data_IF_435182108878
#
_entry.id   IF_435182108878
#
_cell.length_a   1.000
_cell.length_b   1.000
_cell.length_c   1.000
_cell.angle_alpha   90.00
_cell.angle_beta   90.00
_cell.angle_gamma   90.00
#
_symmetry.space_group_name_H-M   'P 1'
#
loop_
_entity.id
_entity.type
_entity.pdbx_description
1 polymer ?
#
# COMPACT_ATOMS: atom_id res chain seq x y z
N UNK A 1 -40.74 -25.27 -4.93
CA UNK A 1 -40.13 -25.41 -3.29
C UNK A 1 -38.60 -25.54 -3.51
N UNK A 2 -37.54 -25.87 -4.13
CA UNK A 2 -36.34 -25.58 -4.05
C UNK A 2 -35.86 -23.97 -4.37
N UNK A 3 -36.37 -23.39 -5.01
CA UNK A 3 -36.30 -21.86 -5.25
C UNK A 3 -36.68 -21.48 -3.46
N UNK A 4 -37.90 -21.58 -2.93
CA UNK A 4 -37.97 -21.01 -1.82
C UNK A 4 -37.22 -21.58 -0.48
N UNK A 5 -36.89 -22.94 -0.37
CA UNK A 5 -35.81 -23.58 0.45
C UNK A 5 -34.58 -22.32 0.22
N UNK A 6 -34.09 -22.71 -1.08
CA UNK A 6 -32.72 -21.40 -1.25
C UNK A 6 -32.79 -20.43 -0.68
N UNK A 7 -33.84 -19.91 -0.82
CA UNK A 7 -34.40 -18.12 -0.41
C UNK A 7 -34.23 -18.20 1.14
N UNK A 8 -34.78 -19.05 2.08
CA UNK A 8 -35.01 -19.16 3.46
C UNK A 8 -33.75 -19.60 3.77
N UNK A 9 -33.08 -20.32 3.14
CA UNK A 9 -31.32 -20.59 3.42
C UNK A 9 -30.29 -19.56 3.63
N UNK A 10 -30.79 -18.84 2.70
CA UNK A 10 -29.58 -17.63 2.20
C UNK A 10 -30.09 -16.29 3.41
N UNK A 11 -31.03 -16.46 3.62
CA UNK A 11 -31.65 -15.10 4.53
C UNK A 11 -31.13 -15.90 6.33
N UNK A 12 -31.23 -17.01 6.07
CA UNK A 12 -30.74 -17.49 7.75
C UNK A 12 -29.41 -17.45 8.13
N UNK A 13 -28.50 -17.47 6.64
CA UNK A 13 -27.28 -17.35 6.63
C UNK A 13 -26.91 -16.32 6.53
N UNK A 14 -27.11 -15.10 6.05
CA UNK A 14 -27.25 -13.94 6.26
C UNK A 14 -27.27 -13.43 7.49
N UNK A 15 -28.49 -13.22 8.45
CA UNK A 15 -28.36 -13.43 9.44
C UNK A 15 -27.67 -13.68 10.72
N UNK A 16 -26.58 -15.27 10.65
CA UNK A 16 -25.88 -15.69 11.23
C UNK A 16 -24.72 -15.11 10.98
N UNK A 17 -24.68 -14.21 9.98
CA UNK A 17 -22.79 -13.53 9.48
C UNK A 17 -22.95 -12.68 10.12
N UNK A 18 -24.15 -11.63 9.99
CA UNK A 18 -24.37 -10.13 10.74
C UNK A 18 -24.64 -10.78 12.42
N UNK A 19 -25.32 -11.12 13.26
CA UNK A 19 -24.96 -12.27 14.52
C UNK A 19 -23.57 -11.99 14.77
N UNK A 20 -22.57 -12.65 14.15
CA UNK A 20 -21.05 -12.94 14.75
C UNK A 20 -20.13 -11.85 14.40
N UNK A 21 -20.68 -10.90 13.42
CA UNK A 21 -20.21 -9.21 13.21
C UNK A 21 -20.34 -8.85 14.27
N UNK A 22 -21.49 -8.83 14.72
CA UNK A 22 -22.20 -7.92 16.07
C UNK A 22 -20.98 -8.61 17.34
N UNK A 23 -21.13 -9.73 17.24
CA UNK A 23 -20.26 -10.37 18.93
C UNK A 23 -18.72 -10.05 18.41
N UNK A 24 -18.19 -10.23 16.91
CA UNK A 24 -16.84 -8.85 17.00
C UNK A 24 -16.54 -8.28 17.55
N UNK A 25 -17.85 -7.29 16.95
CA UNK A 25 -17.40 -5.85 17.70
C UNK A 25 -17.49 -5.84 19.12
N UNK A 26 -18.43 -6.76 19.41
CA UNK A 26 -18.44 -6.16 20.87
C UNK A 26 -17.22 -7.06 21.35
N UNK A 27 -16.70 -8.08 21.44
CA UNK A 27 -15.53 -7.87 21.80
C UNK A 27 -14.11 -6.89 21.50
N UNK A 28 -14.25 -6.74 20.56
CA UNK A 28 -13.42 -5.73 20.14
C UNK A 28 -13.31 -4.06 21.68
N UNK A 29 -14.47 -4.06 21.13
CA UNK A 29 -14.95 -2.57 22.40
C UNK A 29 -14.76 -3.17 23.72
N UNK A 30 -14.68 -4.46 24.32
CA UNK A 30 -14.44 -4.92 25.39
C UNK A 30 -13.18 -4.50 25.32
N UNK A 31 -12.37 -4.86 24.29
CA UNK A 31 -10.64 -4.55 24.37
C UNK A 31 -10.03 -3.09 24.82
N UNK A 32 -10.97 -2.32 23.60
CA UNK A 32 -10.79 -0.71 24.05
C UNK A 32 -11.44 -0.33 24.94
N UNK A 33 -12.23 -0.42 25.58
CA UNK A 33 -12.85 -0.47 27.18
C UNK A 33 -11.83 -0.82 28.09
N UNK A 34 -10.87 -2.14 28.67
CA UNK A 34 -9.95 -2.57 29.26
C UNK A 34 -9.17 -1.71 28.80
N UNK A 35 -8.33 -1.10 27.80
CA UNK A 35 -6.96 -0.43 28.10
C UNK A 35 -7.36 0.83 28.07
N UNK A 36 -8.55 1.56 28.33
CA UNK A 36 -9.11 3.02 28.57
C UNK A 36 -8.70 2.95 30.36
N UNK A 37 -9.57 1.93 31.08
CA UNK A 37 -9.78 1.77 32.07
C UNK A 37 -8.12 1.74 33.06
N UNK A 38 -7.30 0.50 32.03
CA UNK A 38 -6.07 0.85 32.73
C UNK A 38 -5.35 1.77 32.12
N UNK A 39 -5.34 2.41 31.49
CA UNK A 39 -4.87 3.83 31.58
C UNK A 39 -5.16 5.03 32.67
N UNK A 40 -6.70 5.22 32.58
CA UNK A 40 -7.01 5.73 33.61
C UNK A 40 -6.19 5.45 35.18
N UNK A 41 -6.22 4.08 35.20
CA UNK A 41 -5.52 3.75 36.69
C UNK A 41 -4.18 3.79 36.92
N UNK A 42 -3.64 4.28 36.07
CA UNK A 42 -2.15 4.77 35.61
C UNK A 42 -2.02 5.67 36.22
N UNK A 43 -2.76 6.81 35.69
CA UNK A 43 -2.92 7.91 35.34
C UNK A 43 -3.23 8.40 36.98
N UNK A 44 -4.31 8.13 37.59
CA UNK A 44 -4.36 8.00 39.05
C UNK A 44 -3.81 7.70 40.22
N UNK A 45 -2.65 6.88 39.91
CA UNK A 45 -1.54 6.16 40.54
C UNK A 45 -0.45 7.12 40.90
N UNK A 46 -0.45 7.85 39.24
CA UNK A 46 0.39 9.12 38.69
C UNK A 46 0.33 10.44 39.73
N UNK A 47 -0.94 10.61 39.47
CA UNK A 47 -1.42 11.68 40.08
C UNK A 47 -1.64 11.93 42.05
N UNK A 48 -1.60 10.57 42.52
CA UNK A 48 -1.77 10.07 44.30
C UNK A 48 -0.09 10.60 44.30
N UNK A 49 0.53 10.08 43.73
CA UNK A 49 2.09 10.19 44.03
C UNK A 49 2.43 11.92 43.67
N UNK A 50 2.25 12.54 42.84
CA UNK A 50 2.73 13.77 42.65
C UNK A 50 2.07 14.45 43.45
N UNK A 51 0.62 14.35 44.18
CA UNK A 51 -0.06 14.97 45.04
C UNK A 51 0.44 15.04 46.69
N UNK A 52 0.88 14.04 46.52
CA UNK A 52 1.70 13.38 48.01
C UNK A 52 3.39 13.91 48.05
N UNK A 53 3.86 14.37 46.94
CA UNK A 53 4.83 15.04 47.26
C UNK A 53 5.01 16.53 47.12
N UNK A 54 3.82 17.24 46.75
CA UNK A 54 3.16 18.62 46.68
C UNK A 54 3.28 19.01 48.00
N UNK A 55 2.45 18.23 48.59
CA UNK A 55 1.61 18.00 50.10
C UNK A 55 3.07 18.08 51.22
N UNK A 56 3.60 17.41 50.91
CA UNK A 56 5.39 17.36 51.20
C UNK A 56 5.94 18.57 50.97
N UNK A 57 6.00 19.25 49.76
CA UNK A 57 6.53 20.46 49.52
C UNK A 57 6.34 21.38 50.25
N UNK A 58 4.46 21.65 50.07
CA UNK A 58 4.11 22.50 50.66
C UNK A 58 4.37 22.96 52.45
N UNK A 59 4.08 21.84 52.87
CA UNK A 59 4.42 21.84 54.51
C UNK A 59 6.08 22.34 54.82
N UNK A 60 6.97 21.87 54.00
CA UNK A 60 8.43 22.07 54.29
C UNK A 60 8.13 23.51 54.11
N UNK A 61 7.63 23.98 52.75
CA UNK A 61 7.76 25.64 52.88
C UNK A 61 7.47 26.23 53.80
N UNK A 62 6.09 25.58 54.50
CA UNK A 62 5.41 26.52 55.70
C UNK A 62 6.31 26.14 56.54
N UNK A 63 6.98 25.63 57.04
CA UNK A 63 8.00 24.86 58.18
C UNK A 63 9.28 26.34 58.36
N UNK A 64 9.71 26.75 57.09
CA UNK A 64 11.07 27.60 56.60
C UNK A 64 10.57 28.83 56.62
N UNK A 65 9.14 29.00 55.93
CA UNK A 65 8.33 30.69 56.59
C UNK A 65 8.72 30.86 57.74
N UNK A 66 7.66 30.22 58.32
CA UNK A 66 7.47 30.05 60.21
C UNK A 66 8.74 30.37 61.09
N UNK A 67 9.31 29.27 60.64
CA UNK A 67 11.20 29.57 61.03
C UNK A 67 11.56 31.37 60.83
N UNK A 68 11.62 31.57 59.70
CA UNK A 68 11.88 33.04 59.10
C UNK A 68 11.43 33.63 60.06
N UNK A 69 9.69 33.68 60.19
CA UNK A 69 9.13 34.60 61.21
C UNK A 69 9.56 34.82 62.45
N UNK A 70 10.07 33.86 63.14
CA UNK A 70 10.58 33.93 64.33
C UNK A 70 11.93 34.38 64.88
N UNK A 71 12.46 33.96 63.52
CA UNK A 71 14.08 34.59 63.76
C UNK A 71 14.08 35.90 63.32
N UNK A 72 13.09 36.57 62.42
CA UNK A 72 12.79 37.94 62.45
C UNK A 72 12.47 38.65 63.96
N UNK A 73 11.65 37.83 64.60
CA UNK A 73 10.93 38.41 66.13
C UNK A 73 12.06 38.55 67.49
N UNK A 74 12.78 37.40 66.91
CA UNK A 74 13.49 37.39 67.86
C UNK A 74 15.14 38.79 67.46
N UNK A 75 15.20 38.73 66.05
CA UNK A 75 16.09 39.71 65.61
C UNK A 75 15.77 41.20 66.16
N UNK A 76 14.54 41.30 66.46
CA UNK A 76 13.54 42.35 67.12
C UNK A 76 13.72 43.22 67.94
N UNK A 77 14.24 41.59 69.41
CA UNK A 77 14.27 41.82 70.21
C UNK A 77 15.42 42.08 71.50
N UNK A 78 14.95 43.25 72.03
CA UNK A 78 16.34 43.48 73.22
C UNK A 78 16.87 42.76 74.21
N UNK A 79 16.01 41.19 73.89
CA UNK A 79 16.87 40.12 74.67
C UNK A 79 17.67 39.52 74.23
N UNK A 80 18.62 39.80 75.06
CA UNK A 80 20.42 39.14 74.17
C UNK A 80 20.21 37.40 74.63
N UNK A 81 19.52 36.69 75.85
CA UNK A 81 19.22 35.69 76.28
C UNK A 81 19.24 34.80 74.64
N UNK A 82 18.07 35.27 73.84
CA UNK A 82 17.34 34.41 72.67
C UNK A 82 18.54 34.42 71.63
N UNK A 83 19.13 35.20 71.01
CA UNK A 83 20.45 35.07 70.49
C UNK A 83 21.08 34.08 70.56
N UNK A 84 22.01 34.17 72.22
CA UNK A 84 22.73 32.97 72.46
C UNK A 84 22.23 31.35 72.68
N UNK A 85 20.58 31.36 72.93
CA UNK A 85 20.13 30.22 72.53
C UNK A 85 19.89 29.47 71.39
N UNK A 86 19.65 30.39 70.34
CA UNK A 86 19.42 30.07 69.39
C UNK A 86 20.25 28.71 68.44
N UNK A 87 19.58 27.71 67.79
CA UNK A 87 20.17 26.89 67.23
C UNK A 87 19.98 26.69 65.45
N UNK A 88 20.78 27.04 64.98
CA UNK A 88 20.48 27.18 63.54
C UNK A 88 19.68 25.57 62.75
N UNK A 89 18.73 25.90 62.19
CA UNK A 89 17.63 24.25 61.24
C UNK A 89 18.05 24.44 59.66
N UNK A 90 19.11 25.12 59.64
CA UNK A 90 19.45 25.04 57.90
C UNK A 90 20.13 23.77 57.71
N UNK A 91 20.63 23.10 58.11
CA UNK A 91 20.77 21.75 57.82
C UNK A 91 19.58 20.60 57.24
N UNK A 92 18.55 20.97 58.39
CA UNK A 92 17.08 20.60 58.07
C UNK A 92 16.84 21.06 56.66
N UNK A 93 16.92 21.65 56.04
CA UNK A 93 16.78 22.37 54.88
C UNK A 93 17.16 21.89 53.83
N UNK A 94 18.96 22.27 53.42
CA UNK A 94 19.88 21.57 53.12
C UNK A 94 19.93 20.80 51.66
N UNK A 95 19.18 20.02 51.90
CA UNK A 95 18.37 19.03 50.91
C UNK A 95 17.38 19.20 50.08
N UNK A 96 17.38 19.49 48.33
CA UNK A 96 16.74 19.66 47.71
C UNK A 96 15.55 18.64 47.65
N UNK A 97 14.32 19.24 47.90
CA UNK A 97 12.96 17.68 47.17
C UNK A 97 13.11 16.91 46.34
N UNK A 98 13.54 16.00 45.83
CA UNK A 98 13.37 14.63 45.13
C UNK A 98 12.77 14.89 43.52
N UNK A 99 13.61 14.70 42.71
CA UNK A 99 13.58 15.20 41.31
C UNK A 99 12.48 13.25 41.31
N UNK A 100 11.04 13.45 40.94
CA UNK A 100 10.47 12.42 40.38
C UNK A 100 10.25 12.44 38.61
N UNK A 101 10.84 11.37 38.32
CA UNK A 101 10.70 11.10 36.88
C UNK A 101 9.70 10.39 36.42
N UNK A 102 8.52 10.68 35.95
CA UNK A 102 7.60 10.17 35.52
C UNK A 102 7.70 9.93 33.78
N UNK A 103 7.62 8.46 33.48
CA UNK A 103 7.56 8.23 32.19
C UNK A 103 5.70 8.61 31.79
N UNK A 104 5.67 9.50 31.00
CA UNK A 104 3.99 9.27 30.30
C UNK A 104 3.72 7.74 29.53
N UNK A 105 2.87 7.14 29.62
CA UNK A 105 2.63 6.65 28.72
C UNK A 105 2.02 6.49 27.57
N UNK A 106 2.61 6.01 26.59
CA UNK A 106 2.15 5.46 25.21
C UNK A 106 1.76 4.37 24.22
N UNK A 107 0.70 4.59 23.38
CA UNK A 107 0.11 4.05 22.25
C UNK A 107 0.72 3.85 21.23
N UNK A 108 1.05 2.47 20.89
CA UNK A 108 1.67 1.83 19.68
C UNK A 108 0.62 1.11 19.10
N UNK A 109 -0.59 1.11 18.39
CA UNK A 109 -1.47 0.39 17.37
C UNK A 109 -0.36 -0.65 16.54
N UNK A 110 -0.80 -1.55 16.64
CA UNK A 110 -0.14 -3.18 16.10
C UNK A 110 -1.13 -2.97 14.54
N UNK A 111 -0.48 -3.31 14.02
CA UNK A 111 -1.04 -3.41 11.78
C UNK A 111 -1.82 -4.94 12.23
N UNK A 112 -3.27 -4.24 11.49
CA UNK A 112 -3.81 -5.52 11.70
C UNK A 112 -3.62 -6.32 10.84
N UNK A 113 -3.23 -7.52 11.01
CA UNK A 113 -3.27 -8.51 9.64
C UNK A 113 -4.76 -8.87 9.02
N UNK A 114 -4.96 -9.01 7.87
CA UNK A 114 -6.35 -9.08 7.42
C UNK A 114 -6.79 -10.73 6.90
N UNK A 115 -5.80 -11.60 7.02
CA UNK A 115 -5.74 -12.57 6.59
C UNK A 115 -6.38 -13.62 8.09
N UNK A 116 -5.79 -13.43 9.32
CA UNK A 116 -5.95 -13.54 10.69
C UNK A 116 -7.25 -13.27 10.92
N UNK A 117 -7.66 -11.94 10.47
CA UNK A 117 -9.20 -11.66 10.77
C UNK A 117 -10.21 -12.42 9.94
N UNK A 118 -9.88 -12.61 8.68
CA UNK A 118 -10.92 -13.62 7.65
C UNK A 118 -10.55 -14.89 8.70
N UNK A 119 -9.69 -15.74 9.00
CA UNK A 119 -9.84 -16.64 9.81
C UNK A 119 -10.48 -16.98 11.22
N UNK A 120 -10.66 -15.71 12.01
CA UNK A 120 -11.36 -15.30 13.13
C UNK A 120 -13.00 -15.18 12.68
N UNK A 121 -13.05 -14.92 11.35
CA UNK A 121 -14.49 -14.97 11.04
C UNK A 121 -15.73 -15.68 10.01
N UNK A 122 -14.24 -16.50 9.73
CA UNK A 122 -14.89 -17.92 8.86
C UNK A 122 -15.20 -17.74 7.74
N UNK A 123 -15.89 -18.82 7.31
CA UNK A 123 -16.20 -19.35 5.76
C UNK A 123 -17.67 -19.85 5.24
N UNK A 124 -17.98 -19.18 4.16
CA UNK A 124 -19.16 -19.89 3.47
C UNK A 124 -18.48 -21.04 2.51
N UNK A 125 -19.55 -21.60 2.84
CA UNK A 125 -19.43 -23.27 1.79
C UNK A 125 -20.14 -23.16 0.53
N UNK A 126 -19.51 -22.73 -0.20
CA UNK A 126 -20.15 -22.75 -1.70
C UNK A 126 -20.57 -24.29 -2.08
N UNK A 127 -22.01 -24.12 -2.48
CA UNK A 127 -22.85 -25.25 -2.92
C UNK A 127 -22.83 -25.53 -4.10
N UNK A 128 -22.57 -26.04 -4.66
CA UNK A 128 -22.25 -26.72 -6.61
C UNK A 128 -23.58 -26.55 -6.77
N UNK A 129 -23.98 -26.32 -8.50
CA UNK A 129 -25.20 -26.84 -9.28
C UNK A 129 -25.11 -27.95 -10.06
N UNK A 130 -25.73 -28.88 -9.86
CA UNK A 130 -25.24 -29.76 -10.98
C UNK A 130 -27.16 -29.54 -11.64
N UNK A 131 -26.72 -29.70 -13.11
CA UNK A 131 -27.63 -29.36 -14.17
C UNK A 131 -27.11 -30.90 -15.39
N UNK A 132 -28.26 -32.00 -15.16
CA UNK A 132 -28.52 -33.12 -16.51
C UNK A 132 -28.49 -32.55 -17.72
N UNK A 133 -27.60 -32.59 -19.01
CA UNK A 133 -27.52 -32.57 -20.11
C UNK A 133 -26.65 -33.63 -20.81
N UNK A 134 -27.15 -34.16 -21.61
CA UNK A 134 -26.07 -35.60 -22.08
C UNK A 134 -25.27 -34.93 -23.58
N UNK A 135 -23.48 -35.22 -23.45
CA UNK A 135 -23.26 -35.42 -24.32
C UNK A 135 -22.32 -33.75 -24.43
N UNK A 136 -21.03 -33.99 -23.09
CA UNK A 136 -19.42 -33.43 -23.13
C UNK A 136 -19.60 -33.68 -21.61
N UNK A 137 -18.37 -34.45 -21.47
CA UNK A 137 -17.28 -34.10 -20.37
C UNK A 137 -16.92 -33.01 -19.87
N UNK A 138 -17.09 -32.44 -19.10
CA UNK A 138 -16.38 -31.02 -19.19
C UNK A 138 -16.16 -31.27 -17.49
N UNK A 139 -15.21 -31.55 -17.31
CA UNK A 139 -14.57 -31.60 -15.90
C UNK A 139 -13.82 -30.12 -15.90
N UNK A 140 -14.77 -29.91 -14.64
CA UNK A 140 -13.65 -28.21 -14.30
C UNK A 140 -13.12 -28.61 -13.22
N UNK A 141 -11.84 -28.22 -13.36
CA UNK A 141 -10.93 -28.26 -11.95
C UNK A 141 -11.47 -27.18 -11.30
N UNK A 142 -11.42 -28.15 -10.26
CA UNK A 142 -11.74 -26.54 -9.09
C UNK A 142 -10.80 -26.06 -8.37
N UNK A 143 -10.96 -24.35 -8.59
CA UNK A 143 -9.94 -23.69 -8.02
C UNK A 143 -9.72 -23.81 -6.57
N UNK A 144 -8.44 -24.50 -6.44
CA UNK A 144 -7.88 -25.40 -4.77
C UNK A 144 -8.20 -23.73 -4.01
N UNK A 145 -8.78 -24.11 -2.77
CA UNK A 145 -8.12 -23.46 -1.38
C UNK A 145 -6.95 -23.06 -1.38
N UNK A 146 -6.25 -22.25 -1.59
CA UNK A 146 -4.79 -21.87 -0.83
C UNK A 146 -3.75 -23.04 -0.87
N UNK A 147 -3.58 -22.77 -2.08
CA UNK A 147 -1.93 -23.64 -2.51
C UNK A 147 -0.66 -23.12 -1.31
N UNK A 148 -0.63 -23.90 -0.55
CA UNK A 148 0.76 -23.46 0.18
C UNK A 148 2.18 -23.31 -0.68
N UNK A 149 2.92 -22.93 -0.73
CA UNK A 149 3.93 -22.35 -1.46
C UNK A 149 3.66 -22.83 -2.91
N UNK A 150 3.12 -22.82 -4.29
CA UNK A 150 3.28 -23.39 -5.29
C UNK A 150 4.61 -23.06 -5.56
N UNK A 151 5.99 -24.55 -5.61
CA UNK A 151 7.12 -24.34 -6.30
C UNK A 151 6.90 -23.35 -7.64
N UNK A 152 7.82 -22.09 -7.68
CA UNK A 152 7.74 -21.54 -9.00
C UNK A 152 8.07 -22.80 -10.25
N UNK A 153 7.12 -22.35 -11.09
CA UNK A 153 6.96 -23.23 -11.97
C UNK A 153 8.52 -23.73 -12.93
N UNK A 154 9.01 -24.65 -12.39
CA UNK A 154 10.85 -24.53 -13.31
C UNK A 154 11.04 -24.77 -14.40
N UNK A 155 9.80 -24.66 -15.32
CA UNK A 155 9.67 -25.01 -16.89
C UNK A 155 8.35 -23.78 -17.05
N UNK A 156 8.55 -22.86 -17.87
CA UNK A 156 7.25 -22.60 -18.34
C UNK A 156 6.76 -23.21 -19.47
N UNK A 157 5.21 -23.87 -19.52
CA UNK A 157 4.43 -24.30 -19.84
C UNK A 157 4.19 -23.67 -21.43
N UNK A 158 4.15 -23.85 -22.37
CA UNK A 158 3.21 -23.31 -23.67
C UNK A 158 2.02 -23.54 -23.88
N UNK A 159 0.47 -22.81 -23.46
CA UNK A 159 -0.36 -23.70 -23.23
C UNK A 159 -0.83 -23.47 -24.85
N UNK A 160 -0.99 -21.68 -25.43
CA UNK A 160 -1.57 -21.39 -26.64
C UNK A 160 -0.26 -20.56 -27.23
N UNK A 161 -0.57 -20.63 -28.88
CA UNK A 161 0.12 -19.42 -29.61
C UNK A 161 -0.62 -18.87 -30.71
N UNK A 162 -0.66 -17.24 -29.61
CA UNK A 162 -2.04 -16.22 -30.30
C UNK A 162 -1.71 -15.21 -31.59
N UNK A 163 -1.64 -15.78 -32.88
CA UNK A 163 -1.36 -14.88 -33.51
C UNK A 163 -2.16 -13.44 -33.56
N UNK A 164 -1.50 -12.27 -33.00
CA UNK A 164 -2.25 -11.37 -32.93
C UNK A 164 -2.15 -10.37 -34.41
N UNK A 165 -2.93 -9.70 -35.04
CA UNK A 165 -2.83 -8.90 -35.92
C UNK A 165 -2.22 -7.68 -35.47
N UNK A 166 -1.73 -7.44 -34.75
CA UNK A 166 -0.71 -6.04 -33.89
C UNK A 166 0.66 -6.56 -34.94
N UNK A 167 1.59 -5.47 -34.91
CA UNK A 167 2.54 -5.40 -35.39
C UNK A 167 3.47 -4.60 -34.16
N UNK A 168 4.66 -4.85 -33.50
CA UNK A 168 5.06 -4.39 -32.79
C UNK A 168 4.59 -3.89 -31.37
N UNK A 169 4.21 -5.47 -30.41
CA UNK A 169 3.82 -5.30 -29.76
C UNK A 169 3.99 -4.72 -28.43
N UNK A 170 3.72 -3.67 -27.55
CA UNK A 170 4.28 -2.76 -26.05
C UNK A 170 2.92 -3.25 -24.92
N UNK A 171 2.17 -3.59 -24.84
CA UNK A 171 1.70 -4.35 -23.21
C UNK A 171 0.40 -5.15 -23.94
N UNK A 172 1.01 -6.14 -22.66
CA UNK A 172 -0.50 -7.52 -23.04
C UNK A 172 -0.98 -7.26 -20.86
N UNK A 173 -1.70 -7.50 -21.30
CA UNK A 173 -3.11 -7.91 -19.64
C UNK A 173 -3.50 -8.86 -20.10
N UNK A 174 -3.71 -9.62 -18.64
CA UNK A 174 -4.91 -10.75 -18.68
C UNK A 174 -6.32 -10.19 -17.87
N UNK A 175 -7.43 -9.98 -18.75
CA UNK A 175 -8.65 -9.94 -18.21
C UNK A 175 -9.08 -11.31 -16.64
N UNK A 176 -8.61 -12.58 -17.35
CA UNK A 176 -8.91 -13.13 -16.55
C UNK A 176 -7.81 -14.58 -17.63
N UNK A 177 -8.17 -15.87 -16.92
CA UNK A 177 -7.20 -16.99 -17.71
C UNK A 177 -7.56 -17.52 -18.70
N UNK A 178 -8.81 -17.15 -19.42
CA UNK A 178 -8.96 -16.96 -21.08
C UNK A 178 -9.45 -16.03 -21.84
N UNK A 179 -8.66 -14.42 -21.17
CA UNK A 179 -8.99 -13.28 -22.23
C UNK A 179 -7.48 -12.26 -22.14
N UNK A 180 -7.06 -11.76 -22.94
CA UNK A 180 -5.58 -10.95 -23.15
C UNK A 180 -5.99 -9.99 -23.79
N UNK A 181 -5.87 -8.70 -23.23
CA UNK A 181 -5.72 -7.39 -24.02
C UNK A 181 -4.14 -7.52 -23.98
N UNK A 182 -4.19 -6.91 -25.62
CA UNK A 182 -3.19 -6.51 -26.26
C UNK A 182 -3.28 -5.18 -27.10
N UNK A 183 -1.86 -4.28 -26.77
CA UNK A 183 -1.60 -3.09 -27.34
C UNK A 183 -0.55 -3.31 -28.16
N UNK A 184 0.02 -2.33 -29.34
CA UNK A 184 0.93 -3.02 -29.99
C UNK A 184 1.07 -1.47 -31.35
N UNK A 185 2.19 -1.40 -32.11
CA UNK A 185 2.56 -0.46 -33.66
C UNK A 185 1.04 -0.79 -34.49
N UNK A 186 0.06 -0.64 -34.01
CA UNK A 186 -1.08 -0.77 -35.39
C UNK A 186 -2.83 -0.06 -35.11
N UNK A 187 -3.13 0.15 -36.17
CA UNK A 187 -4.33 0.99 -35.85
C UNK A 187 -4.91 1.75 -34.86
N UNK A 188 -4.17 1.86 -34.26
CA UNK A 188 -4.32 3.16 -32.96
C UNK A 188 -5.53 2.69 -32.26
N UNK A 189 -5.78 0.71 -31.93
CA UNK A 189 -6.50 0.04 -31.24
C UNK A 189 -5.98 -0.76 -30.27
N UNK A 190 -6.81 -0.55 -28.92
CA UNK A 190 -6.49 -1.97 -27.86
C UNK A 190 -7.30 -3.39 -28.09
N UNK A 191 -6.76 -3.91 -28.27
CA UNK A 191 -7.40 -5.28 -28.85
C UNK A 191 -7.73 -6.55 -27.46
N UNK A 192 -8.88 -6.86 -27.40
CA UNK A 192 -9.00 -8.23 -27.05
C UNK A 192 -8.97 -9.44 -27.31
N UNK A 193 -8.19 -10.96 -27.07
CA UNK A 193 -7.92 -12.02 -27.45
C UNK A 193 -8.27 -12.90 -26.50
N UNK A 194 -9.56 -14.06 -27.21
CA UNK A 194 -9.13 -15.47 -26.49
C UNK A 194 -7.93 -16.13 -26.44
N UNK A 195 -7.94 -17.20 -25.85
CA UNK A 195 -6.91 -18.13 -25.80
C UNK A 195 -6.72 -19.00 -27.32
N UNK A 196 -7.89 -18.84 -27.98
CA UNK A 196 -8.04 -19.64 -29.34
C UNK A 196 -7.37 -18.56 -30.43
N UNK A 197 -7.26 -17.42 -30.22
CA UNK A 197 -6.87 -16.22 -30.64
C UNK A 197 -8.05 -15.47 -31.72
N UNK A 198 -8.78 -15.48 -31.63
CA UNK A 198 -10.38 -15.09 -31.97
C UNK A 198 -10.39 -13.86 -31.27
N UNK A 199 -10.67 -12.54 -31.96
CA UNK A 199 -10.71 -11.28 -31.80
C UNK A 199 -12.10 -10.99 -30.66
N UNK A 200 -12.10 -10.95 -29.50
CA UNK A 200 -13.71 -10.49 -29.06
C UNK A 200 -13.58 -8.89 -28.92
N UNK A 201 -12.84 -7.80 -28.84
CA UNK A 201 -13.47 -6.47 -28.66
C UNK A 201 -11.94 -6.09 -29.20
N UNK A 202 -12.50 -4.75 -29.95
CA UNK A 202 -11.33 -3.76 -30.65
C UNK A 202 -12.19 -2.22 -29.53
N UNK A 203 -11.05 -1.29 -29.35
CA UNK A 203 -11.32 -0.18 -28.76
C UNK A 203 -9.99 0.87 -29.23
N UNK A 204 -10.69 2.10 -29.81
CA UNK A 204 -9.84 2.79 -30.62
C UNK A 204 -9.01 3.72 -29.30
N UNK A 205 -7.90 4.44 -29.56
CA UNK A 205 -7.38 4.75 -27.98
C UNK A 205 -7.68 6.35 -27.91
N UNK A 206 -8.14 6.96 -27.05
CA UNK A 206 -8.45 8.33 -27.07
C UNK A 206 -7.71 9.56 -28.02
N UNK A 207 -6.28 9.36 -27.89
CA UNK A 207 -5.29 9.98 -28.53
C UNK A 207 -5.40 9.73 -29.74
N UNK A 208 -5.89 8.43 -30.77
CA UNK A 208 -5.91 8.22 -32.35
C UNK A 208 -4.38 8.35 -32.64
N UNK A 209 -3.46 7.79 -31.90
CA UNK A 209 -2.39 8.36 -32.44
C UNK A 209 -1.48 6.54 -31.84
N UNK A 210 0.16 6.72 -32.17
CA UNK A 210 0.40 4.74 -32.16
C UNK A 210 0.30 4.62 -30.59
N UNK A 211 0.02 3.65 -30.54
CA UNK A 211 0.44 2.62 -29.21
C UNK A 211 1.37 2.43 -28.79
N UNK A 212 2.51 2.46 -29.72
CA UNK A 212 3.76 2.21 -28.73
C UNK A 212 4.07 3.06 -27.24
N UNK A 213 3.33 4.15 -27.34
CA UNK A 213 3.61 4.49 -26.13
C UNK A 213 2.50 4.59 -24.68
N UNK A 214 1.62 3.52 -25.16
CA UNK A 214 0.47 3.25 -24.38
C UNK A 214 0.90 1.51 -23.70
N UNK A 215 0.36 1.71 -22.72
CA UNK A 215 0.65 0.74 -21.57
C UNK A 215 -1.04 0.08 -21.39
N UNK A 216 -1.39 -1.44 -21.29
CA UNK A 216 -2.28 -1.25 -20.37
C UNK A 216 -2.31 -2.58 -19.46
N UNK A 217 -3.54 -2.64 -18.57
CA UNK A 217 -3.76 -3.19 -16.81
C UNK A 217 -5.21 -3.20 -16.91
N UNK A 218 -5.37 -4.35 -16.49
CA UNK A 218 -6.82 -4.82 -15.57
C UNK A 218 -6.79 -4.61 -13.84
N UNK A 219 -8.11 -3.84 -13.54
CA UNK A 219 -8.39 -3.66 -12.64
C UNK A 219 -8.83 -4.66 -11.96
N UNK A 220 -8.92 -4.97 -10.55
CA UNK A 220 -9.77 -6.10 -10.07
C UNK A 220 -10.57 -6.63 -10.57
N UNK A 221 -11.94 -5.24 -10.57
CA UNK A 221 -13.22 -5.90 -11.77
C UNK A 221 -13.46 -5.80 -12.76
N UNK A 222 -11.81 -6.48 -13.66
CA UNK A 222 -11.99 -6.81 -15.09
C UNK A 222 -12.44 -5.43 -15.92
N UNK A 223 -12.18 -4.27 -14.90
CA UNK A 223 -12.05 -3.29 -15.92
C UNK A 223 -10.69 -2.90 -16.64
N UNK A 224 -11.00 -2.45 -18.09
CA UNK A 224 -9.51 -1.90 -18.78
C UNK A 224 -9.00 -0.36 -18.54
N UNK A 225 -8.00 -0.64 -18.03
CA UNK A 225 -7.17 0.75 -17.87
C UNK A 225 -6.40 0.98 -19.16
N UNK A 226 -5.47 2.00 -19.48
CA UNK A 226 -4.27 2.04 -20.62
C UNK A 226 -4.06 3.80 -20.38
N UNK A 227 -2.58 4.03 -20.67
CA UNK A 227 -1.79 4.55 -20.28
C UNK A 227 -1.97 5.90 -21.72
N UNK A 228 -2.00 6.84 -21.67
CA UNK A 228 -2.03 7.93 -22.99
C UNK A 228 -1.46 8.68 -22.90
N UNK A 229 -0.30 8.59 -23.28
CA UNK A 229 1.07 9.24 -23.34
C UNK A 229 1.11 11.08 -23.76
N UNK A 230 0.44 10.74 -25.25
CA UNK A 230 0.54 12.41 -25.61
C UNK A 230 -0.37 13.20 -25.10
N UNK A 231 -1.88 12.53 -24.60
CA UNK A 231 -3.03 13.17 -23.83
C UNK A 231 -2.56 13.85 -22.52
N UNK A 232 -1.09 12.76 -21.74
CA UNK A 232 -1.30 13.21 -20.51
C UNK A 232 -2.15 12.43 -19.78
N UNK A 233 -2.77 11.44 -20.13
CA UNK A 233 -4.30 10.98 -19.55
C UNK A 233 -3.65 9.46 -19.08
N UNK A 234 -4.52 8.74 -18.07
CA UNK A 234 -4.65 7.47 -17.83
C UNK A 234 -6.09 6.91 -18.13
N UNK A 235 -6.40 6.99 -18.41
CA UNK A 235 -7.99 6.23 -19.30
C UNK A 235 -8.55 4.95 -18.82
N UNK A 236 -9.80 4.85 -18.67
CA UNK A 236 -10.63 4.14 -18.26
C UNK A 236 -11.42 3.40 -19.10
N UNK A 237 -12.20 2.06 -19.57
CA UNK A 237 -12.85 1.73 -20.59
C UNK A 237 -13.78 0.89 -19.94
N UNK A 238 -15.39 1.60 -19.79
CA UNK A 238 -16.39 1.40 -19.23
C UNK A 238 -17.69 1.13 -20.48
N UNK A 239 -18.26 -0.06 -20.19
CA UNK A 239 -19.31 -0.02 -20.86
C UNK A 239 -19.21 0.62 -22.66
N UNK A 240 -17.80 0.42 -22.97
CA UNK A 240 -17.63 0.56 -24.66
C UNK A 240 -17.11 2.15 -24.39
N UNK A 241 -17.54 3.02 -23.55
CA UNK A 241 -16.92 4.55 -23.48
C UNK A 241 -15.88 4.55 -22.79
N UNK A 242 -14.79 5.06 -23.24
CA UNK A 242 -13.45 5.57 -22.54
C UNK A 242 -13.69 6.98 -21.16
N UNK A 243 -13.59 7.11 -20.47
CA UNK A 243 -13.72 7.88 -19.39
C UNK A 243 -12.08 8.31 -18.71
N UNK A 244 -11.56 9.25 -19.28
CA UNK A 244 -10.29 9.62 -18.18
C UNK A 244 -10.26 9.91 -16.69
N UNK A 245 -9.67 9.35 -16.03
CA UNK A 245 -9.55 8.72 -14.53
C UNK A 245 -8.29 9.41 -14.10
N UNK A 246 -7.61 10.14 -14.55
CA UNK A 246 -6.15 10.77 -14.38
C UNK A 246 -5.84 11.81 -15.46
N UNK A 247 -5.70 13.02 -14.86
CA UNK A 247 -5.66 14.22 -16.08
C UNK A 247 -3.68 14.54 -15.60
N UNK A 248 -2.88 14.31 -15.61
CA UNK A 248 -1.47 15.00 -15.36
C UNK A 248 -0.98 15.68 -15.81
N UNK A 249 -0.57 16.76 -15.37
CA UNK A 249 0.03 17.75 -15.68
C UNK A 249 1.82 18.11 -15.60
N UNK A 250 2.32 18.34 -16.05
CA UNK A 250 3.67 18.47 -16.03
C UNK A 250 4.01 17.06 -16.14
N UNK A 251 3.23 15.63 -16.41
CA UNK A 251 4.14 14.77 -16.54
C UNK A 251 3.25 13.87 -17.92
N UNK A 252 4.17 12.67 -18.58
CA UNK A 252 3.57 11.86 -19.36
C UNK A 252 3.39 10.77 -18.53
N UNK A 253 2.67 9.75 -18.83
CA UNK A 253 2.88 8.65 -18.17
C UNK A 253 3.29 7.43 -19.32
N UNK A 254 3.74 6.44 -18.96
CA UNK A 254 4.63 5.50 -19.61
C UNK A 254 3.83 4.42 -19.66
N UNK A 255 3.97 3.99 -18.27
CA UNK A 255 3.53 2.37 -17.63
C UNK A 255 2.34 2.48 -17.01
N UNK A 256 1.33 1.44 -16.79
CA UNK A 256 0.57 1.48 -15.62
C UNK A 256 0.16 -0.29 -15.32
N UNK A 257 0.16 0.02 -13.59
CA UNK A 257 -0.11 -1.28 -12.86
C UNK A 257 -1.86 -1.62 -12.01
N UNK A 258 -1.73 -2.02 -12.39
CA UNK A 258 -3.16 -2.73 -11.06
C UNK A 258 -2.81 -2.98 -9.93
N UNK A 259 -3.01 -2.48 -8.57
CA UNK A 259 -2.29 -3.28 -7.48
C UNK A 259 -3.89 -3.84 -6.91
N UNK A 260 -2.95 -5.04 -6.00
CA UNK A 260 -3.67 -5.88 -5.23
C UNK A 260 -4.99 -5.41 -4.43
N UNK A 261 -4.33 -3.86 -3.81
CA UNK A 261 -5.56 -3.20 -3.30
C UNK A 261 -6.54 -2.54 -3.94
N UNK A 262 -6.81 -2.05 -5.08
CA UNK A 262 -7.73 -2.24 -6.04
C UNK A 262 -7.03 -0.37 -6.78
N UNK A 263 -6.26 0.32 -6.44
CA UNK A 263 -5.63 1.48 -6.86
C UNK A 263 -4.83 1.42 -8.44
N UNK A 264 -3.80 1.88 -8.40
CA UNK A 264 -3.32 2.28 -9.54
C UNK A 264 -1.68 2.51 -9.28
N UNK A 265 -0.72 1.89 -9.47
CA UNK A 265 0.31 2.53 -10.00
C UNK A 265 0.88 2.81 -11.25
N UNK A 266 1.59 4.22 -11.23
CA UNK A 266 1.66 4.93 -12.75
C UNK A 266 3.26 5.46 -12.54
N UNK A 267 3.80 4.69 -13.78
CA UNK A 267 5.36 5.45 -14.09
C UNK A 267 5.26 6.70 -15.50
N UNK A 268 5.67 7.84 -15.14
CA UNK A 268 5.57 9.17 -15.62
C UNK A 268 6.82 9.73 -15.96
N UNK A 269 7.03 10.23 -16.96
CA UNK A 269 8.69 10.93 -17.18
C UNK A 269 8.19 12.73 -17.34
N UNK A 270 8.75 13.66 -16.77
CA UNK A 270 8.50 14.76 -16.97
C UNK A 270 8.46 15.25 -18.29
N UNK A 271 7.80 16.59 -18.41
CA UNK A 271 7.42 17.08 -20.01
C UNK A 271 8.57 17.28 -20.70
N UNK A 272 9.35 17.93 -19.55
CA UNK A 272 10.80 18.58 -20.31
C UNK A 272 11.98 16.96 -20.60
N UNK A 273 11.50 16.13 -20.48
CA UNK A 273 11.95 14.59 -20.02
C UNK A 273 13.35 14.73 -19.37
N UNK A 274 13.50 15.24 -18.53
CA UNK A 274 14.72 15.32 -17.53
C UNK A 274 14.56 14.26 -16.15
N UNK A 275 13.20 14.14 -15.75
CA UNK A 275 12.59 13.60 -14.44
C UNK A 275 12.04 12.23 -14.60
N UNK A 276 11.76 11.22 -14.02
CA UNK A 276 10.89 10.06 -13.76
C UNK A 276 10.76 9.92 -12.37
N UNK A 277 9.31 9.43 -12.08
CA UNK A 277 8.37 9.17 -11.24
C UNK A 277 7.82 8.28 -11.20
N UNK A 278 7.19 7.42 -10.13
CA UNK A 278 6.12 6.60 -9.88
C UNK A 278 5.10 6.75 -9.42
N UNK A 279 3.88 7.26 -9.59
CA UNK A 279 2.69 7.78 -8.74
C UNK A 279 1.56 6.44 -8.55
N UNK A 280 1.52 6.29 -7.08
CA UNK A 280 0.52 5.59 -6.55
C UNK A 280 -0.60 6.34 -6.44
N UNK A 281 -1.84 5.74 -7.10
CA UNK A 281 -3.40 6.53 -7.05
C UNK A 281 -4.59 5.36 -6.05
N UNK A 282 -5.36 5.87 -5.64
CA UNK A 282 -6.42 5.41 -5.43
C UNK A 282 -7.48 6.08 -6.42
N UNK A 283 -8.64 5.35 -6.77
CA UNK A 283 -9.32 5.80 -7.98
C UNK A 283 -8.30 7.09 -9.07
N UNK A 284 -9.12 8.08 -9.03
CA UNK A 284 -7.85 9.39 -9.31
C UNK A 284 -7.10 10.56 -8.02
N UNK A 285 -7.27 9.92 -7.14
CA UNK A 285 -6.30 10.86 -6.13
C UNK A 285 -4.70 10.17 -6.19
N UNK A 286 -3.77 10.82 -6.10
CA UNK A 286 -2.95 10.66 -5.98
C UNK A 286 -2.80 10.47 -4.78
N UNK A 287 -1.90 9.33 -3.66
CA UNK A 287 -1.70 9.33 -2.56
C UNK A 287 0.13 9.10 -2.33
N UNK A 288 0.97 8.78 -2.99
CA UNK A 288 1.65 8.61 -2.90
C UNK A 288 3.04 8.87 -4.21
N UNK A 289 3.75 9.69 -4.04
CA UNK A 289 4.95 9.96 -5.50
C UNK A 289 6.46 9.33 -4.72
N UNK A 290 6.73 8.53 -5.58
CA UNK A 290 8.21 7.83 -5.47
C UNK A 290 8.89 8.43 -6.55
N UNK A 291 10.11 9.01 -5.89
CA UNK A 291 11.32 9.59 -6.82
C UNK A 291 12.17 9.78 -6.54
N UNK A 292 12.78 10.38 -5.37
CA UNK A 292 14.18 10.40 -4.80
C UNK A 292 14.32 9.37 -3.61
N UNK A 293 15.52 8.84 -3.46
CA UNK A 293 15.96 8.04 -2.00
C UNK A 293 16.44 9.05 -1.37
N UNK A 294 16.39 8.99 0.12
CA UNK A 294 16.75 9.55 1.50
C UNK A 294 18.31 10.67 1.23
N UNK A 295 18.92 10.73 0.20
CA UNK A 295 20.20 11.21 -0.40
C UNK A 295 19.36 12.32 -1.13
N UNK A 296 18.46 12.78 -1.34
CA UNK A 296 17.58 13.75 -2.62
C UNK A 296 18.33 13.06 -4.18
N UNK A 297 18.67 11.81 -4.10
CA UNK A 297 19.09 11.47 -5.54
C UNK A 297 18.14 10.92 -6.32
N UNK A 298 18.15 10.72 -7.67
CA UNK A 298 16.39 10.27 -8.74
C UNK A 298 17.01 8.24 -7.94
N UNK A 299 15.57 8.07 -8.17
CA UNK A 299 15.17 6.78 -8.13
C UNK A 299 15.25 5.78 -9.47
N UNK A 300 15.14 6.81 -10.74
CA UNK A 300 14.62 6.48 -11.63
C UNK A 300 15.16 6.94 -12.63
N UNK A 301 15.78 6.77 -13.94
CA UNK A 301 16.68 7.39 -14.75
C UNK A 301 15.74 8.50 -15.75
N UNK A 302 16.17 9.39 -16.26
CA UNK A 302 15.50 10.62 -17.08
C UNK A 302 15.06 9.63 -18.48
N UNK A 303 14.22 9.71 -19.26
CA UNK A 303 13.93 10.12 -20.66
C UNK A 303 15.10 10.13 -21.07
N UNK A 304 16.18 10.91 -20.96
CA UNK A 304 17.46 11.39 -21.46
C UNK A 304 18.55 10.55 -21.84
N UNK A 305 18.29 9.65 -20.16
CA UNK A 305 19.57 9.22 -20.09
C UNK A 305 19.75 7.63 -20.22
N UNK A 306 18.30 7.52 -21.35
CA UNK A 306 18.58 6.08 -21.94
C UNK A 306 19.08 6.51 -23.66
N UNK A 307 20.44 6.59 -23.59
CA UNK A 307 21.50 6.76 -25.01
C UNK A 307 22.15 5.68 -25.48
N UNK A 308 21.27 4.76 -25.94
CA UNK A 308 22.19 3.97 -27.07
C UNK A 308 21.38 3.45 -28.20
N UNK A 309 21.06 4.47 -29.21
CA UNK A 309 20.98 4.14 -30.40
C UNK A 309 20.83 5.11 -31.34
N UNK A 310 21.79 5.25 -32.93
CA UNK A 310 22.18 6.14 -33.52
C UNK A 310 20.74 6.11 -34.84
N UNK A 311 20.13 5.64 -34.80
CA UNK A 311 19.03 5.22 -35.68
C UNK A 311 17.82 5.84 -35.51
N UNK A 312 17.56 6.88 -36.54
CA UNK A 312 16.42 7.55 -36.53
C UNK A 312 14.80 7.33 -36.62
N UNK A 313 15.19 6.00 -37.26
CA UNK A 313 13.81 4.92 -37.22
C UNK A 313 13.39 4.04 -36.44
N UNK A 314 14.39 3.67 -35.28
CA UNK A 314 14.13 2.92 -34.03
C UNK A 314 14.11 4.00 -32.99
N UNK A 315 13.38 4.51 -32.81
CA UNK A 315 12.71 5.91 -32.21
C UNK A 315 12.09 5.19 -30.53
N UNK A 316 11.63 3.55 -30.96
CA UNK A 316 11.15 2.73 -30.37
C UNK A 316 11.94 2.41 -28.60
N UNK A 317 11.39 2.99 -27.39
CA UNK A 317 11.57 2.21 -26.25
C UNK A 317 12.91 2.50 -25.73
N UNK A 318 13.57 3.33 -26.18
CA UNK A 318 15.49 3.57 -25.23
C UNK A 318 15.01 4.10 -23.90
N UNK A 319 13.81 4.43 -23.20
CA UNK A 319 14.08 4.59 -21.88
C UNK A 319 12.07 3.53 -21.00
N UNK A 320 12.22 2.57 -21.62
CA UNK A 320 10.89 2.29 -20.86
C UNK A 320 11.18 1.65 -19.25
N UNK A 321 9.91 2.04 -18.84
CA UNK A 321 9.47 1.57 -17.27
C UNK A 321 8.59 1.05 -17.32
N UNK A 322 8.87 -0.57 -16.85
CA UNK A 322 7.98 -1.09 -16.91
C UNK A 322 7.60 -1.04 -15.18
N UNK A 323 5.95 -0.99 -14.73
CA UNK A 323 6.26 -1.28 -13.44
C UNK A 323 5.18 -2.90 -13.07
N UNK A 324 5.35 -2.86 -11.90
CA UNK A 324 4.36 -4.40 -11.05
C UNK A 324 4.81 -4.09 -9.56
N UNK A 325 3.39 -5.03 -8.98
CA UNK A 325 3.57 -4.94 -7.40
C UNK A 325 3.58 -6.19 -7.01
N UNK A 326 4.94 -6.90 -6.29
CA UNK A 326 5.16 -7.84 -5.95
C UNK A 326 4.13 -8.63 -4.99
N UNK A 327 4.59 -10.05 -4.09
CA UNK A 327 3.60 -9.91 -3.30
C UNK A 327 3.48 -9.25 -2.01
N UNK A 328 4.38 -9.21 -1.86
CA UNK A 328 4.95 -8.19 -0.54
C UNK A 328 4.68 -6.69 -0.69
N UNK A 329 3.72 -6.34 -2.00
CA UNK A 329 3.15 -5.20 -1.98
C UNK A 329 4.15 -4.02 -2.18
N UNK A 330 5.39 -4.56 -2.87
CA UNK A 330 6.32 -3.34 -3.09
C UNK A 330 6.17 -3.39 -4.64
N UNK A 331 7.05 -2.04 -5.02
CA UNK A 331 6.58 -1.41 -6.22
C UNK A 331 7.74 -1.84 -6.82
N UNK A 332 7.96 -2.82 -7.97
CA UNK A 332 9.12 -3.03 -8.90
C UNK A 332 8.83 -2.18 -10.15
N UNK A 333 10.33 -2.05 -10.10
CA UNK A 333 10.60 -1.31 -11.64
C UNK A 333 11.95 -1.60 -12.69
N UNK A 334 11.57 -2.08 -13.53
CA UNK A 334 12.63 -2.44 -14.66
C UNK A 334 12.84 -1.64 -15.00
N UNK A 335 14.01 -0.27 -14.96
CA UNK A 335 14.25 0.62 -15.48
C UNK A 335 15.53 0.61 -16.60
N UNK A 336 15.20 0.51 -17.94
CA UNK A 336 16.03 -0.10 -19.19
C UNK A 336 16.80 1.03 -19.27
N UNK A 337 17.09 2.31 -18.46
CA UNK A 337 17.66 3.47 -18.99
C UNK A 337 19.00 3.54 -17.80
N UNK A 338 18.58 2.94 -16.73
CA UNK A 338 19.43 2.87 -15.63
C UNK A 338 19.93 1.08 -15.66
N UNK A 339 19.44 0.53 -16.68
CA UNK A 339 20.15 -1.43 -16.89
C UNK A 339 19.33 -2.12 -15.31
N UNK A 340 18.28 -1.84 -14.93
CA UNK A 340 18.59 -1.74 -13.31
C UNK A 340 16.84 -2.30 -13.22
N UNK A 341 16.66 -3.20 -11.94
CA UNK A 341 15.20 -3.22 -11.39
C UNK A 341 15.36 -2.62 -10.27
N UNK A 342 14.37 -1.90 -9.90
CA UNK A 342 14.30 -0.38 -8.49
C UNK A 342 12.85 -1.41 -7.84
N UNK A 343 13.08 -2.05 -6.27
CA UNK A 343 12.08 -2.60 -5.56
C UNK A 343 11.95 -1.50 -4.37
N UNK A 344 10.86 -0.90 -4.38
CA UNK A 344 10.37 0.06 -3.25
C UNK A 344 9.83 0.07 -2.42
N UNK A 345 9.76 -0.25 -1.02
CA UNK A 345 8.87 -0.64 -0.36
C UNK A 345 7.33 0.37 0.08
N UNK A 346 6.35 -0.57 -0.06
CA UNK A 346 5.10 -0.05 0.08
C UNK A 346 4.65 1.27 0.67
N UNK A 347 5.38 1.40 2.15
CA UNK A 347 5.59 2.34 2.94
C UNK A 347 6.18 3.73 2.78
N UNK A 348 7.36 3.38 2.75
CA UNK A 348 8.54 4.58 2.62
C UNK A 348 9.18 5.66 1.49
N UNK A 349 8.74 4.97 0.11
CA UNK A 349 9.29 5.51 -1.00
C UNK A 349 10.89 4.94 -0.98
N UNK A 350 11.25 4.37 -0.03
CA UNK A 350 12.69 3.97 0.72
C UNK A 350 12.78 2.50 -0.71
N UNK A 351 14.46 2.90 -1.69
CA UNK A 351 14.03 1.95 -2.23
C UNK A 351 15.23 0.41 -0.88
N UNK A 352 14.57 -0.79 -1.48
CA UNK A 352 14.47 -2.15 -0.30
C UNK A 352 15.74 -2.77 -1.27
N UNK A 353 15.66 -2.98 -2.15
CA UNK A 353 17.03 -3.66 -3.52
C UNK A 353 16.88 -3.03 -4.62
N UNK A 354 18.32 -2.98 -5.33
CA UNK A 354 18.52 -2.47 -6.66
C UNK A 354 19.58 -3.15 -6.99
N UNK A 355 18.72 -3.99 -8.01
CA UNK A 355 19.48 -5.51 -8.99
C UNK A 355 19.77 -4.59 -10.31
N UNK A 356 21.35 -5.00 -10.35
CA UNK A 356 22.27 -4.44 -11.58
C UNK A 356 21.52 -5.54 -12.51
N UNK A 357 21.14 -4.93 -13.70
CA UNK A 357 20.77 -6.17 -15.39
C UNK A 357 22.39 -6.57 -15.62
N UNK A 358 23.07 -7.21 -15.38
CA UNK A 358 23.52 -7.92 -16.06
C UNK A 358 23.32 -8.38 -17.28
N UNK A 359 23.95 -8.02 -18.27
CA UNK A 359 24.22 -8.43 -19.69
C UNK A 359 24.59 -9.97 -19.95
N UNK A 360 23.61 -10.96 -19.66
CA UNK A 360 23.85 -12.15 -20.48
C UNK A 360 22.84 -12.19 -21.42
N UNK A 361 23.36 -12.65 -22.98
CA UNK A 361 22.80 -13.36 -23.95
C UNK A 361 21.32 -13.42 -24.14
N UNK A 362 20.59 -12.78 -24.80
CA UNK A 362 19.46 -13.32 -25.36
C UNK A 362 18.15 -11.94 -24.44
N UNK A 363 18.33 -10.56 -24.74
CA UNK A 363 17.17 -10.00 -24.08
C UNK A 363 15.77 -10.22 -25.00
N UNK A 364 15.75 -11.14 -25.22
CA UNK A 364 13.85 -11.31 -25.76
C UNK A 364 13.12 -11.53 -24.85
N UNK A 365 13.45 -12.35 -23.95
CA UNK A 365 12.35 -12.94 -22.70
C UNK A 365 12.04 -12.44 -21.52
N UNK A 366 12.86 -11.62 -20.86
CA UNK A 366 12.70 -11.34 -19.42
C UNK A 366 11.69 -10.18 -19.38
N UNK A 367 11.24 -9.42 -20.19
CA UNK A 367 10.18 -8.52 -20.06
C UNK A 367 8.81 -8.91 -20.31
N UNK A 368 8.96 -9.96 -20.49
CA UNK A 368 7.50 -10.64 -21.22
C UNK A 368 6.95 -11.60 -20.09
N UNK A 369 7.88 -11.90 -18.89
CA UNK A 369 7.04 -12.89 -17.68
C UNK A 369 5.96 -12.04 -16.66
N UNK A 370 6.39 -10.42 -16.86
CA UNK A 370 5.38 -9.49 -16.18
C UNK A 370 4.21 -9.96 -16.64
N UNK A 371 3.16 -10.89 -16.99
CA UNK A 371 1.66 -10.71 -16.54
C UNK A 371 1.13 -12.29 -16.92
N UNK A 372 1.70 -13.35 -16.17
CA UNK A 372 1.26 -14.46 -15.46
C UNK A 372 0.77 -13.99 -13.94
N UNK A 373 -0.35 -13.60 -13.63
CA UNK A 373 -0.60 -14.24 -12.44
C UNK A 373 -1.02 -15.35 -12.66
N UNK A 374 -0.05 -16.06 -11.66
CA UNK A 374 -0.12 -17.31 -11.50
C UNK A 374 -1.55 -17.30 -10.39
N UNK A 375 -2.68 -17.62 -11.09
CA UNK A 375 -4.08 -18.38 -10.38
C UNK A 375 -3.36 -19.52 -10.98
N UNK A 376 -3.44 -20.25 -9.86
CA UNK A 376 -4.73 -21.55 -9.40
C UNK A 376 -4.33 -21.94 -8.02
#
# INVERSE_FOLDING_TARGET
>A
MQKADLNKNTQKLTTAIDKHGESLHREIDTIIQKLKVDLGEMDSKHLDVLKKEEDKIKRTISEITQNIADLKKSLNSNDASLVSAYKSRNAQFRRPPPRLTISLPSFTPQKLNKEQLFQQFGLISKVPFKTEKPGCTMNFPGAESSLPDRPLIDEPRLIANINTEQIGLCGVSCLRDDKIWVCGDGENTIRLYDLGGNLAKSIPTKSGYKPSETHVTVTLSGILVYTDFRNRTVNIVKNTQIQTLIRLRGWKPRDVCSTSTGGLLVSMDSDDSRQAKVGRYSGSTAVQSIQFNDKGQPLFSSALDGYISFDRETLICNNSKYISENRNLDVCVSDLGACAVVVVNRNFGLPTLVFPLLLRDSLSHVASLQTARVGS
#
